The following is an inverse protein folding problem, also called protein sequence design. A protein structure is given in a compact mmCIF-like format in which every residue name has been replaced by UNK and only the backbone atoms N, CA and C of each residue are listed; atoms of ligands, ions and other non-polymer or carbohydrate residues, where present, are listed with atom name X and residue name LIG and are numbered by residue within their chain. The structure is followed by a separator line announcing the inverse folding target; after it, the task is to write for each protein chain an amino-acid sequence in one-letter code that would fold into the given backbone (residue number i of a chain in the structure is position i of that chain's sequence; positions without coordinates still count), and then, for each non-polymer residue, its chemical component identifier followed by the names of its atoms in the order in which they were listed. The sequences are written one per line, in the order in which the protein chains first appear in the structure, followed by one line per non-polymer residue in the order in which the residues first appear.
data_IF_426612944334
#
_entry.id   IF_426612944334
#
_cell.length_a   1.000
_cell.length_b   1.000
_cell.length_c   1.000
_cell.angle_alpha   90.00
_cell.angle_beta   90.00
_cell.angle_gamma   90.00
#
_symmetry.space_group_name_H-M   'P 1'
#
loop_
_entity.id
_entity.type
_entity.pdbx_description
1 polymer ?
#
# COMPACT_ATOMS: atom_id res chain seq x y z
N UNK A 1 54.11 11.43 -3.59
CA UNK A 1 52.71 10.87 -2.61
C UNK A 1 51.91 11.36 -1.20
N UNK A 2 52.74 12.58 -0.95
CA UNK A 2 52.25 13.30 0.18
C UNK A 2 50.86 14.22 -0.23
N UNK A 3 50.38 14.94 -1.07
CA UNK A 3 49.65 15.67 -1.69
C UNK A 3 48.37 15.17 -1.24
N UNK A 4 48.28 13.64 -1.84
CA UNK A 4 47.02 12.91 -1.38
C UNK A 4 45.96 12.94 -0.27
N UNK A 5 46.75 12.50 1.51
CA UNK A 5 46.24 13.13 2.55
C UNK A 5 45.49 14.06 2.22
N UNK A 6 46.31 15.11 2.33
CA UNK A 6 45.96 16.94 2.10
C UNK A 6 44.66 17.12 1.95
N UNK A 7 44.53 16.84 0.92
CA UNK A 7 43.34 16.94 -0.04
C UNK A 7 42.18 16.17 0.53
N UNK A 8 42.35 14.97 1.05
CA UNK A 8 41.36 14.11 1.64
C UNK A 8 40.96 14.90 2.53
N UNK A 9 41.77 15.36 3.58
CA UNK A 9 41.57 15.90 4.76
C UNK A 9 40.94 16.73 4.58
N UNK A 10 41.01 17.91 3.79
CA UNK A 10 40.47 19.46 3.17
C UNK A 10 39.06 19.06 2.63
N UNK A 11 38.49 18.06 1.82
CA UNK A 11 37.45 17.31 1.34
C UNK A 11 36.71 16.91 2.59
N UNK A 12 37.61 16.20 3.33
CA UNK A 12 36.48 16.07 4.96
C UNK A 12 36.04 17.23 5.78
N UNK A 13 37.01 18.28 6.25
CA UNK A 13 36.48 19.11 6.50
C UNK A 13 35.42 20.18 6.33
N UNK A 14 35.94 20.41 4.60
CA UNK A 14 34.49 21.05 3.98
C UNK A 14 32.95 20.41 3.66
N UNK A 15 33.35 19.18 4.39
CA UNK A 15 31.99 18.46 3.87
C UNK A 15 31.16 18.46 5.48
N UNK A 16 32.35 18.22 6.54
CA UNK A 16 31.65 18.24 7.79
C UNK A 16 31.05 19.95 8.13
N UNK A 17 31.55 20.90 7.92
CA UNK A 17 31.45 22.36 8.04
C UNK A 17 30.06 22.49 7.19
N UNK A 18 29.58 21.77 5.59
CA UNK A 18 28.81 22.12 5.24
C UNK A 18 27.54 21.70 5.46
N UNK A 19 28.44 20.36 5.89
CA UNK A 19 26.77 19.03 6.63
C UNK A 19 26.19 20.16 8.51
N UNK A 20 27.43 20.72 8.84
CA UNK A 20 27.25 21.19 10.18
C UNK A 20 26.40 22.38 9.68
N UNK A 21 26.19 23.13 8.80
CA UNK A 21 25.79 24.35 8.58
C UNK A 21 24.19 23.79 7.78
N UNK A 22 23.45 22.88 7.18
CA UNK A 22 22.87 22.48 6.80
C UNK A 22 22.07 22.02 7.60
N UNK A 23 22.62 21.41 8.73
CA UNK A 23 22.15 20.60 9.66
C UNK A 23 21.64 21.94 10.54
N UNK A 24 21.98 22.83 11.08
CA UNK A 24 21.79 23.91 11.78
C UNK A 24 20.96 25.09 11.14
N UNK A 25 20.47 24.99 9.73
CA UNK A 25 20.16 25.99 9.13
C UNK A 25 18.67 26.42 10.08
N UNK A 26 19.02 27.99 10.06
CA UNK A 26 17.45 28.08 11.00
C UNK A 26 16.27 27.98 10.02
N UNK A 27 14.68 27.61 10.50
CA UNK A 27 14.30 27.60 9.34
C UNK A 27 13.91 28.98 8.95
N UNK A 28 13.26 29.47 7.90
CA UNK A 28 13.37 30.69 7.67
C UNK A 28 11.67 31.74 8.79
N UNK A 29 12.06 32.92 8.40
CA UNK A 29 10.76 33.48 9.64
C UNK A 29 9.66 33.43 9.47
N UNK A 30 9.03 32.73 10.22
CA UNK A 30 7.48 32.16 9.82
C UNK A 30 7.22 33.68 9.76
N UNK A 31 5.93 33.26 9.01
CA UNK A 31 4.66 34.10 8.53
C UNK A 31 4.31 34.83 10.08
N UNK A 32 3.66 36.36 9.94
CA UNK A 32 3.19 36.50 11.22
C UNK A 32 1.77 35.60 11.22
N UNK A 33 1.54 35.27 12.80
CA UNK A 33 0.15 34.75 13.14
C UNK A 33 0.23 33.32 12.80
N UNK A 34 1.17 32.77 12.20
CA UNK A 34 1.08 31.31 12.34
C UNK A 34 1.73 30.65 13.32
N UNK A 35 0.27 29.33 14.26
CA UNK A 35 0.78 28.99 15.51
C UNK A 35 0.70 27.32 15.23
N UNK A 36 1.85 26.91 14.76
CA UNK A 36 2.12 25.12 14.40
C UNK A 36 1.68 24.50 15.67
N UNK A 37 0.80 23.38 15.39
CA UNK A 37 0.48 22.49 16.28
C UNK A 37 1.81 22.44 17.78
N UNK A 38 1.67 21.99 18.69
CA UNK A 38 2.54 21.47 19.80
C UNK A 38 3.61 20.32 19.12
N UNK A 39 5.01 20.91 19.39
CA UNK A 39 5.80 19.69 19.08
C UNK A 39 6.77 18.90 20.15
N UNK A 40 7.19 17.90 20.08
CA UNK A 40 7.52 17.54 21.44
C UNK A 40 9.33 17.84 20.49
N UNK A 41 10.22 17.28 21.62
CA UNK A 41 11.70 17.75 20.79
C UNK A 41 12.13 17.23 19.71
N UNK A 42 12.50 17.87 18.88
CA UNK A 42 13.13 17.10 17.73
C UNK A 42 14.90 17.03 17.34
N UNK A 43 15.44 15.95 17.30
CA UNK A 43 16.59 15.98 16.91
C UNK A 43 17.02 16.32 15.50
N UNK A 44 18.40 16.58 15.59
CA UNK A 44 18.72 17.06 13.66
C UNK A 44 19.02 16.12 12.68
N UNK A 45 18.96 16.46 11.85
CA UNK A 45 18.30 14.84 10.40
C UNK A 45 17.39 14.26 10.77
N UNK A 46 16.91 13.68 12.44
CA UNK A 46 16.25 12.35 12.69
C UNK A 46 14.82 12.53 13.00
N UNK A 47 14.79 14.47 13.41
CA UNK A 47 13.69 14.89 14.19
C UNK A 47 12.80 13.96 14.80
N UNK A 48 11.83 13.50 14.75
CA UNK A 48 11.68 13.01 16.12
C UNK A 48 11.01 11.07 15.38
N UNK A 49 11.82 10.50 14.97
CA UNK A 49 12.11 9.47 14.10
C UNK A 49 12.49 8.46 15.85
N UNK A 50 13.55 8.87 16.09
CA UNK A 50 13.73 8.32 17.60
C UNK A 50 13.23 8.67 18.34
N UNK A 51 11.67 8.81 18.72
CA UNK A 51 10.88 9.04 19.67
C UNK A 51 9.76 7.92 19.23
N UNK A 52 9.63 6.96 17.71
CA UNK A 52 8.74 6.14 17.53
C UNK A 52 9.44 4.31 17.60
N UNK A 53 8.70 3.62 17.89
CA UNK A 53 9.21 2.30 18.08
C UNK A 53 8.75 1.47 17.31
N UNK A 54 9.30 0.42 16.66
CA UNK A 54 9.59 -0.57 15.76
C UNK A 54 7.93 -0.19 15.13
N UNK A 55 7.07 -0.54 16.04
CA UNK A 55 6.03 -0.62 15.81
C UNK A 55 5.31 0.83 16.17
N UNK A 56 5.23 1.82 14.45
CA UNK A 56 4.86 2.88 14.66
C UNK A 56 3.92 3.58 15.07
N UNK A 57 2.74 2.93 15.30
CA UNK A 57 1.22 3.27 15.89
C UNK A 57 1.65 3.24 17.40
N UNK A 58 2.20 2.78 17.83
CA UNK A 58 2.47 2.28 19.42
C UNK A 58 2.75 3.71 20.11
N UNK A 59 4.27 3.79 18.82
CA UNK A 59 5.08 4.97 19.61
C UNK A 59 3.99 6.18 19.40
N UNK A 60 3.16 6.91 17.68
CA UNK A 60 2.51 7.75 17.76
C UNK A 60 1.60 8.00 19.10
N UNK A 61 0.79 6.82 19.64
CA UNK A 61 -0.11 6.86 20.51
C UNK A 61 0.57 7.14 21.85
N UNK A 62 1.81 6.77 21.86
CA UNK A 62 2.74 7.15 23.62
C UNK A 62 2.92 8.38 23.32
N UNK A 63 3.08 9.45 22.02
CA UNK A 63 3.75 10.66 21.65
C UNK A 63 2.47 11.30 21.96
N UNK A 64 0.52 11.13 21.74
CA UNK A 64 -0.27 11.67 21.84
C UNK A 64 -0.57 11.88 23.38
N UNK A 65 -0.64 10.39 24.53
CA UNK A 65 -0.89 10.64 25.64
C UNK A 65 -0.06 11.98 25.92
N UNK A 66 1.19 12.02 25.73
CA UNK A 66 2.16 12.86 26.54
C UNK A 66 2.06 14.24 26.27
N UNK A 67 2.06 14.47 25.01
CA UNK A 67 1.81 15.47 24.21
C UNK A 67 1.18 15.94 23.86
N UNK A 68 -0.27 15.60 23.85
CA UNK A 68 -1.68 16.22 23.53
C UNK A 68 -2.21 15.74 21.91
N UNK A 69 -3.44 15.71 21.37
CA UNK A 69 -3.92 14.75 20.52
C UNK A 69 -4.03 15.41 19.26
N UNK A 70 -3.35 16.29 18.79
CA UNK A 70 -2.50 17.35 17.38
C UNK A 70 -1.15 17.73 17.89
N UNK A 71 -0.34 16.76 17.15
CA UNK A 71 0.81 17.19 17.37
C UNK A 71 1.40 17.49 15.81
N UNK A 72 2.70 18.45 15.83
CA UNK A 72 3.36 18.29 14.67
C UNK A 72 5.26 17.93 15.19
N UNK A 73 5.17 17.01 13.62
CA UNK A 73 6.01 16.01 13.75
C UNK A 73 7.21 16.28 12.47
N UNK A 74 8.33 15.54 12.85
CA UNK A 74 9.17 15.67 11.34
C UNK A 74 9.73 14.50 11.85
N UNK A 75 9.38 13.58 10.66
CA UNK A 75 10.19 12.45 10.42
C UNK A 75 11.36 12.46 9.50
N UNK A 76 13.02 12.87 9.88
CA UNK A 76 13.45 12.95 9.51
C UNK A 76 13.76 14.57 8.76
N UNK A 77 13.45 14.37 7.22
CA UNK A 77 13.10 15.90 6.37
C UNK A 77 11.68 15.89 6.36
N UNK A 78 10.75 15.13 6.53
CA UNK A 78 9.45 14.92 6.19
C UNK A 78 8.84 15.72 7.18
N UNK A 79 8.50 16.90 7.06
CA UNK A 79 6.85 17.15 7.98
C UNK A 79 5.52 16.55 7.79
N UNK A 80 5.05 16.14 8.92
CA UNK A 80 3.91 15.40 9.53
C UNK A 80 2.87 16.33 10.37
N UNK A 81 1.83 15.72 10.61
CA UNK A 81 0.98 16.30 11.76
C UNK A 81 0.02 14.87 12.54
N UNK A 82 0.48 14.93 13.40
CA UNK A 82 -0.16 13.41 14.36
C UNK A 82 -1.27 14.04 14.46
N UNK A 83 -2.45 13.24 14.51
CA UNK A 83 -4.18 13.64 15.19
C UNK A 83 -4.97 12.58 16.07
N UNK A 84 -4.97 12.23 17.14
CA UNK A 84 -5.51 11.46 17.54
C UNK A 84 -6.51 11.59 18.59
N UNK A 85 -7.56 12.61 18.15
CA UNK A 85 -8.94 12.32 18.35
C UNK A 85 -9.80 12.39 17.33
N UNK A 86 -11.15 11.83 17.74
CA UNK A 86 -11.94 11.29 17.15
C UNK A 86 -12.70 12.65 16.51
N UNK A 87 -13.18 14.02 17.36
CA UNK A 87 -13.88 15.16 17.09
C UNK A 87 -12.99 15.75 16.11
N UNK A 88 -11.17 15.99 16.38
CA UNK A 88 -10.41 16.72 15.16
C UNK A 88 -10.36 15.84 14.13
N UNK A 89 -10.03 14.26 13.83
CA UNK A 89 -10.33 13.74 12.97
C UNK A 89 -11.86 13.54 12.28
N UNK A 90 -12.49 14.02 13.05
CA UNK A 90 -14.04 14.15 12.04
C UNK A 90 -14.02 15.95 11.39
N UNK A 91 -14.02 16.80 11.95
CA UNK A 91 -13.13 17.71 11.10
C UNK A 91 -12.48 18.03 9.90
N UNK A 92 -10.87 17.34 10.19
CA UNK A 92 -10.53 16.93 8.98
C UNK A 92 -10.62 16.40 7.41
N UNK A 93 -11.80 14.88 7.92
CA UNK A 93 -12.24 14.11 6.99
C UNK A 93 -13.43 14.60 6.93
N UNK A 94 -14.03 15.14 7.37
CA UNK A 94 -15.42 15.70 7.06
C UNK A 94 -15.72 17.26 6.54
N UNK A 95 -15.54 17.99 7.46
CA UNK A 95 -15.44 19.56 6.91
C UNK A 95 -14.26 20.19 6.31
N UNK A 96 -13.38 19.15 6.37
CA UNK A 96 -11.92 19.91 5.81
C UNK A 96 -11.61 18.95 4.70
N UNK A 97 -12.84 18.03 4.39
CA UNK A 97 -12.12 16.85 3.49
C UNK A 97 -11.91 16.82 2.09
N UNK A 98 -12.04 18.30 1.35
CA UNK A 98 -11.24 18.33 -0.17
C UNK A 98 -10.01 18.92 0.36
N UNK A 99 -9.68 19.82 1.26
CA UNK A 99 -8.38 20.24 1.83
C UNK A 99 -7.38 19.24 1.69
N UNK A 100 -7.89 18.21 2.58
CA UNK A 100 -6.89 16.97 2.99
C UNK A 100 -7.42 15.72 2.28
N UNK A 101 -8.25 16.12 0.81
CA UNK A 101 -8.21 14.81 0.14
C UNK A 101 -7.42 14.69 -0.66
N UNK A 102 -6.52 15.48 -1.11
CA UNK A 102 -5.05 15.23 -2.01
C UNK A 102 -4.07 14.54 -1.05
N UNK A 103 -3.84 13.44 -1.36
CA UNK A 103 -2.93 12.04 -1.11
C UNK A 103 -1.65 13.09 -1.19
N UNK A 104 -0.55 13.03 -0.54
CA UNK A 104 1.05 13.93 -0.29
C UNK A 104 1.60 13.23 -0.93
N UNK A 105 2.13 13.87 -2.21
CA UNK A 105 2.69 13.77 -2.98
C UNK A 105 4.05 12.66 -2.83
N UNK A 106 3.96 11.58 -2.78
CA UNK A 106 4.15 10.19 -2.37
C UNK A 106 5.57 9.95 -3.47
N UNK A 107 6.34 9.53 -2.97
CA UNK A 107 7.97 8.73 -3.64
C UNK A 107 7.35 8.08 -4.87
N UNK A 108 5.53 8.14 -4.81
CA UNK A 108 5.20 7.44 -6.54
C UNK A 108 4.49 8.26 -7.71
N UNK A 109 5.04 9.50 -6.95
CA UNK A 109 4.18 10.64 -7.91
C UNK A 109 5.37 10.68 -9.36
N UNK A 110 6.57 10.18 -8.87
CA UNK A 110 7.56 10.10 -10.57
C UNK A 110 6.87 8.46 -11.27
N UNK A 111 5.80 8.85 -11.35
CA UNK A 111 4.91 7.57 -12.14
C UNK A 111 5.47 6.09 -12.12
N UNK A 112 6.24 5.70 -11.43
CA UNK A 112 7.52 4.64 -11.38
C UNK A 112 6.80 3.43 -10.78
N UNK A 113 5.69 2.83 -10.13
CA UNK A 113 5.82 1.54 -9.56
C UNK A 113 3.95 1.33 -10.49
N UNK A 114 3.50 2.32 -10.86
CA UNK A 114 2.19 1.88 -11.18
C UNK A 114 2.18 2.62 -12.73
N UNK A 115 2.66 2.79 -13.26
CA UNK A 115 2.93 4.14 -14.67
C UNK A 115 2.52 4.98 -14.94
N UNK A 116 2.57 5.71 -15.83
CA UNK A 116 2.57 7.72 -15.82
C UNK A 116 1.26 8.21 -15.80
N UNK A 117 0.34 7.51 -15.74
CA UNK A 117 -1.54 7.84 -16.17
C UNK A 117 -2.72 6.60 -16.13
N UNK A 118 -2.22 5.91 -15.32
CA UNK A 118 -3.19 4.95 -15.00
C UNK A 118 -3.66 3.92 -14.01
N UNK A 119 -3.20 4.75 -12.44
CA UNK A 119 -3.13 4.15 -11.62
C UNK A 119 -4.00 4.89 -10.81
N UNK A 120 -5.84 4.95 -11.09
CA UNK A 120 -6.43 5.96 -10.06
C UNK A 120 -5.76 5.69 -8.70
N UNK A 121 -5.36 5.05 -7.92
CA UNK A 121 -4.98 4.63 -6.31
C UNK A 121 -4.14 6.16 -6.15
N UNK A 122 -2.80 6.57 -7.49
CA UNK A 122 -2.88 7.65 -6.43
C UNK A 122 -2.89 9.27 -7.58
N UNK A 123 -3.61 9.42 -7.73
CA UNK A 123 -4.36 9.95 -9.00
C UNK A 123 -4.62 11.12 -7.52
N UNK A 124 -4.22 12.69 -7.91
CA UNK A 124 -4.73 13.47 -7.57
C UNK A 124 -6.30 13.85 -7.45
N UNK A 125 -7.04 14.23 -6.18
CA UNK A 125 -8.31 14.37 -6.46
C UNK A 125 -8.91 15.64 -7.34
N UNK A 126 -10.11 14.41 -8.20
CA UNK A 126 -10.15 15.35 -8.96
C UNK A 126 -11.58 14.30 -9.82
N UNK A 127 -11.82 14.65 -11.28
CA UNK A 127 -12.73 14.58 -11.86
C UNK A 127 -12.32 12.72 -12.36
N UNK A 128 -11.43 12.79 -12.36
CA UNK A 128 -10.55 11.05 -13.36
C UNK A 128 -10.62 10.33 -11.90
N UNK A 129 -10.40 10.95 -11.13
CA UNK A 129 -10.42 9.80 -9.23
C UNK A 129 -11.64 9.57 -8.87
N UNK A 130 -12.51 11.02 -9.18
CA UNK A 130 -14.07 10.67 -8.74
C UNK A 130 -15.08 9.21 -9.32
N UNK A 131 -14.69 9.65 -10.82
CA UNK A 131 -14.82 8.53 -11.83
C UNK A 131 -14.57 7.68 -11.63
N UNK A 132 -13.17 6.83 -11.27
CA UNK A 132 -12.65 5.85 -10.95
C UNK A 132 -13.14 4.97 -10.13
N UNK A 133 -12.64 5.89 -8.54
CA UNK A 133 -13.93 5.39 -7.35
C UNK A 133 -15.51 4.92 -7.66
N UNK A 134 -16.59 5.78 -8.29
CA UNK A 134 -17.68 5.62 -8.22
C UNK A 134 -17.73 4.09 -9.02
N UNK A 135 -17.32 3.75 -9.82
CA UNK A 135 -17.10 2.55 -10.98
C UNK A 135 -16.50 1.07 -9.87
N UNK A 136 -15.28 1.41 -9.14
CA UNK A 136 -15.14 0.59 -8.09
C UNK A 136 -16.56 0.69 -6.78
N UNK A 137 -16.97 1.45 -6.92
CA UNK A 137 -17.78 1.48 -5.35
C UNK A 137 -19.16 0.90 -6.05
N UNK A 138 -19.57 0.96 -7.34
CA UNK A 138 -20.79 0.54 -8.05
C UNK A 138 -20.56 -0.88 -8.61
N UNK A 139 -19.50 -0.98 -9.29
CA UNK A 139 -19.97 -2.32 -10.31
C UNK A 139 -18.72 -3.06 -9.84
N UNK A 140 -17.69 -2.69 -9.06
CA UNK A 140 -16.89 -4.07 -8.21
C UNK A 140 -17.66 -4.21 -6.99
N UNK A 141 -17.37 -3.38 -6.05
CA UNK A 141 -18.04 -3.94 -5.15
C UNK A 141 -18.81 -3.62 -4.38
N UNK A 142 -20.43 -3.06 -4.87
CA UNK A 142 -21.74 -2.88 -4.94
C UNK A 142 -22.45 -4.11 -4.94
N UNK A 143 -23.26 -3.89 -4.12
CA UNK A 143 -24.59 -4.74 -3.02
C UNK A 143 -24.53 -5.82 -4.28
N UNK A 144 -25.07 -5.71 -5.25
CA UNK A 144 -25.59 -6.41 -6.58
C UNK A 144 -24.13 -7.11 -6.78
N UNK A 145 -23.24 -6.85 -7.23
CA UNK A 145 -21.80 -8.07 -7.34
C UNK A 145 -21.56 -8.76 -5.86
N UNK A 146 -21.52 -7.86 -5.10
CA UNK A 146 -21.52 -9.12 -3.74
C UNK A 146 -22.30 -10.38 -3.71
N UNK A 147 -23.39 -10.08 -3.87
CA UNK A 147 -24.83 -10.94 -3.88
C UNK A 147 -24.57 -11.54 -5.78
N UNK A 148 -23.81 -11.81 -6.41
CA UNK A 148 -23.46 -12.30 -7.48
C UNK A 148 -22.41 -13.48 -6.95
N UNK A 149 -21.42 -12.49 -6.33
CA UNK A 149 -20.63 -13.38 -6.00
C UNK A 149 -20.57 -14.36 -4.59
N UNK A 150 -21.67 -14.80 -4.04
CA UNK A 150 -22.15 -14.87 -2.67
C UNK A 150 -21.64 -16.75 -3.07
N UNK A 151 -21.96 -17.49 -3.94
CA UNK A 151 -21.96 -18.87 -4.07
C UNK A 151 -19.79 -18.78 -3.88
N UNK A 152 -19.14 -18.46 -4.52
CA UNK A 152 -17.93 -18.50 -4.57
C UNK A 152 -17.52 -18.09 -3.27
N UNK A 153 -18.01 -16.91 -2.05
CA UNK A 153 -16.86 -17.21 -1.10
C UNK A 153 -18.55 -18.46 0.20
N UNK A 154 -19.14 -18.78 -0.38
CA UNK A 154 -19.56 -20.01 0.44
C UNK A 154 -19.15 -21.10 0.20
N UNK A 155 -18.73 -21.29 -1.52
CA UNK A 155 -17.29 -22.77 -1.12
C UNK A 155 -15.99 -22.15 -0.84
N UNK A 156 -15.58 -21.14 -0.96
CA UNK A 156 -14.56 -20.54 0.18
C UNK A 156 -14.69 -21.08 1.63
N UNK A 157 -14.86 -20.54 2.06
CA UNK A 157 -15.94 -20.87 3.91
C UNK A 157 -15.98 -22.55 3.86
N UNK A 158 -16.72 -22.87 2.74
CA UNK A 158 -16.83 -24.49 3.35
C UNK A 158 -15.54 -25.42 2.57
N UNK A 159 -14.81 -24.76 1.95
CA UNK A 159 -13.32 -25.46 1.88
C UNK A 159 -12.57 -25.27 2.66
N UNK A 160 -12.21 -24.23 3.32
CA UNK A 160 -11.85 -23.73 5.03
C UNK A 160 -12.40 -24.93 6.13
N UNK A 161 -13.56 -24.56 6.13
CA UNK A 161 -14.36 -25.61 7.49
C UNK A 161 -13.81 -26.80 7.68
N UNK A 162 -13.96 -27.46 6.23
CA UNK A 162 -13.43 -28.96 5.96
C UNK A 162 -12.06 -29.46 6.25
N UNK A 163 -11.08 -28.46 5.74
CA UNK A 163 -9.94 -28.16 5.91
C UNK A 163 -9.36 -28.40 7.60
N UNK A 164 -10.30 -26.99 8.46
CA UNK A 164 -10.32 -27.30 9.82
C UNK A 164 -10.53 -28.44 10.58
N UNK A 165 -11.70 -29.24 10.38
CA UNK A 165 -12.10 -30.50 10.23
C UNK A 165 -10.99 -31.66 10.27
N UNK A 166 -10.06 -31.59 9.09
CA UNK A 166 -9.38 -32.75 8.94
C UNK A 166 -8.30 -32.32 9.47
N UNK A 167 -7.82 -31.55 10.12
CA UNK A 167 -6.82 -31.05 10.74
C UNK A 167 -7.00 -31.63 12.48
N UNK A 168 -8.66 -30.66 12.68
CA UNK A 168 -9.24 -31.40 14.24
C UNK A 168 -9.03 -32.97 14.16
N UNK A 169 -9.32 -33.70 13.16
CA UNK A 169 -9.25 -35.26 13.45
C UNK A 169 -8.53 -35.91 13.21
N UNK A 170 -7.19 -34.98 12.77
CA UNK A 170 -5.67 -35.74 12.91
C UNK A 170 -5.00 -35.04 14.41
N UNK A 171 -5.39 -34.50 15.02
CA UNK A 171 -5.05 -33.81 16.39
C UNK A 171 -4.01 -32.69 16.15
N UNK A 172 -3.90 -32.33 14.82
CA UNK A 172 -2.99 -31.61 14.51
C UNK A 172 -3.59 -29.75 15.10
N UNK A 173 -2.12 -29.46 15.07
CA UNK A 173 -2.54 -27.55 15.28
C UNK A 173 -2.53 -27.09 14.42
N UNK A 174 -3.54 -26.05 14.10
CA UNK A 174 -3.49 -25.38 12.89
C UNK A 174 -3.58 -24.18 13.08
N UNK A 175 -2.46 -23.13 12.36
CA UNK A 175 -2.44 -22.13 12.16
C UNK A 175 -3.17 -21.75 11.71
N UNK A 176 -4.12 -20.77 12.76
CA UNK A 176 -5.49 -20.20 12.04
C UNK A 176 -5.93 -19.12 11.51
N UNK A 177 -4.21 -18.28 11.41
CA UNK A 177 -4.48 -17.07 11.09
C UNK A 177 -3.91 -17.13 9.74
N UNK A 178 -3.16 -18.46 9.96
CA UNK A 178 -2.51 -17.90 7.69
C UNK A 178 -3.67 -18.63 7.12
N UNK A 179 -4.77 -19.45 7.95
CA UNK A 179 -5.56 -20.43 7.35
C UNK A 179 -6.76 -19.40 6.47
N UNK A 180 -7.03 -18.61 7.67
CA UNK A 180 -7.85 -17.40 7.65
C UNK A 180 -7.07 -16.83 6.48
N UNK A 181 -6.02 -16.06 6.42
CA UNK A 181 -5.52 -15.56 5.27
C UNK A 181 -5.21 -16.35 4.00
N UNK A 182 -5.19 -17.47 3.62
CA UNK A 182 -5.63 -18.06 2.91
C UNK A 182 -6.74 -18.27 1.68
N UNK A 183 -8.18 -18.02 3.08
CA UNK A 183 -9.23 -18.07 2.74
C UNK A 183 -9.76 -16.62 2.24
N UNK A 184 -9.28 -15.30 2.53
CA UNK A 184 -8.71 -14.20 2.38
C UNK A 184 -8.29 -14.02 0.47
N UNK A 185 -7.50 -14.34 0.57
CA UNK A 185 -6.67 -14.27 -0.51
C UNK A 185 -7.53 -15.53 -1.59
N UNK A 186 -7.88 -16.73 -1.37
CA UNK A 186 -8.63 -17.22 -2.73
C UNK A 186 -10.07 -16.53 -2.78
N UNK A 187 -10.71 -15.80 -1.69
CA UNK A 187 -12.07 -15.44 -2.27
C UNK A 187 -11.59 -14.48 -2.92
N UNK A 188 -10.57 -13.35 -2.70
CA UNK A 188 -10.37 -12.18 -3.14
C UNK A 188 -10.01 -12.33 -5.22
N UNK A 189 -9.10 -13.53 -5.02
CA UNK A 189 -8.80 -14.32 -6.43
C UNK A 189 -9.47 -14.62 -7.09
N UNK A 190 -10.46 -15.23 -6.92
CA UNK A 190 -11.58 -15.93 -7.38
C UNK A 190 -12.30 -14.82 -7.35
N UNK A 191 -12.93 -13.82 -6.84
CA UNK A 191 -14.15 -12.87 -7.39
C UNK A 191 -13.43 -11.98 -8.56
N UNK A 192 -12.11 -11.96 -8.64
CA UNK A 192 -11.59 -10.65 -9.43
C UNK A 192 -11.03 -11.40 -10.62
N UNK A 193 -10.62 -12.61 -10.33
CA UNK A 193 -10.24 -13.64 -11.68
C UNK A 193 -10.82 -14.99 -11.92
N UNK A 194 -11.79 -15.19 -11.16
CA UNK A 194 -12.03 -16.46 -11.38
C UNK A 194 -11.52 -17.70 -11.27
N UNK A 195 -9.95 -17.75 -10.67
CA UNK A 195 -8.77 -18.57 -10.16
C UNK A 195 -8.44 -18.48 -8.67
N UNK A 196 -7.52 -19.79 -8.53
CA UNK A 196 -7.76 -19.57 -6.81
C UNK A 196 -6.40 -19.60 -6.46
N UNK A 197 -5.81 -18.65 -5.56
CA UNK A 197 -4.56 -18.58 -4.95
C UNK A 197 -3.71 -19.68 -4.44
N UNK A 198 -4.46 -20.88 -4.11
CA UNK A 198 -3.29 -21.82 -3.78
C UNK A 198 -4.62 -23.21 -3.96
N UNK A 199 -3.40 -23.72 -5.23
CA UNK A 199 -3.84 -24.73 -6.06
C UNK A 199 -2.52 -24.67 -7.35
N UNK A 200 -3.18 -25.66 -7.79
CA UNK A 200 -2.20 -25.78 -9.43
C UNK A 200 -2.46 -24.21 -10.41
N UNK A 201 -3.41 -23.59 -9.82
CA UNK A 201 -3.02 -22.33 -10.91
C UNK A 201 -2.02 -21.31 -10.43
N UNK A 202 -1.15 -20.79 -11.44
CA UNK A 202 0.04 -20.10 -11.51
C UNK A 202 -0.28 -18.69 -10.88
N UNK A 203 -1.79 -18.34 -12.05
CA UNK A 203 -2.00 -16.90 -12.15
C UNK A 203 -1.92 -16.36 -10.64
N UNK A 204 -2.78 -16.81 -9.92
CA UNK A 204 -3.62 -16.05 -8.65
C UNK A 204 -2.15 -15.86 -7.33
N UNK A 205 -1.21 -16.86 -7.84
CA UNK A 205 0.47 -16.83 -6.81
C UNK A 205 0.58 -15.77 -7.48
N UNK A 206 0.75 -15.70 -8.87
CA UNK A 206 1.87 -14.97 -9.54
C UNK A 206 1.22 -13.31 -9.39
N UNK A 207 -0.25 -12.76 -9.03
CA UNK A 207 -0.46 -12.33 -8.71
C UNK A 207 -0.58 -11.29 -7.21
N UNK A 208 -0.72 -12.55 -6.09
CA UNK A 208 0.17 -12.72 -4.79
C UNK A 208 1.60 -12.16 -4.73
N UNK A 209 2.05 -12.90 -5.22
CA UNK A 209 3.69 -12.46 -5.19
C UNK A 209 4.18 -10.89 -5.50
N UNK A 210 3.15 -10.55 -7.17
CA UNK A 210 3.70 -9.03 -7.36
C UNK A 210 3.08 -8.31 -6.73
N UNK A 211 1.39 -8.41 -5.91
CA UNK A 211 1.26 -7.43 -4.82
C UNK A 211 2.12 -7.54 -3.62
N UNK A 212 2.82 -8.40 -3.45
CA UNK A 212 3.67 -8.06 -2.12
C UNK A 212 4.86 -7.73 -2.46
N UNK A 213 6.01 -7.92 -4.00
CA UNK A 213 6.64 -7.00 -4.45
C UNK A 213 6.56 -5.70 -4.55
N UNK A 214 5.24 -5.18 -4.71
CA UNK A 214 4.64 -3.74 -5.11
C UNK A 214 4.36 -3.44 -3.80
N UNK A 215 3.96 -3.95 -2.69
CA UNK A 215 3.89 -3.12 -1.01
C UNK A 215 5.28 -3.33 -0.74
N UNK A 216 6.51 -4.19 -1.11
CA UNK A 216 8.18 -4.19 -0.08
C UNK A 216 8.23 -2.61 -1.64
N UNK A 217 8.55 -3.20 -2.52
CA UNK A 217 9.14 -1.67 -3.04
C UNK A 217 8.19 0.06 -2.44
N UNK A 218 7.07 -0.59 -2.47
CA UNK A 218 6.39 0.96 -1.90
C UNK A 218 6.65 1.04 -0.56
N UNK A 219 6.75 0.33 0.41
CA UNK A 219 7.51 0.52 1.74
C UNK A 219 9.01 1.06 2.09
N UNK A 220 10.38 0.04 0.97
CA UNK A 220 11.11 1.02 0.55
C UNK A 220 11.32 2.00 0.29
N UNK A 221 10.37 2.66 -0.80
CA UNK A 221 10.46 4.11 -1.22
C UNK A 221 9.64 4.97 -0.18
N UNK A 222 8.64 4.55 0.22
CA UNK A 222 8.14 5.65 1.61
C UNK A 222 9.19 5.83 2.59
N UNK A 223 10.26 4.78 2.87
CA UNK A 223 11.36 4.74 4.26
C UNK A 223 12.20 5.72 3.58
N UNK A 224 12.87 5.78 2.18
CA UNK A 224 13.98 6.56 1.40
C UNK A 224 13.34 8.05 1.15
N UNK A 225 12.03 8.24 0.88
CA UNK A 225 11.32 9.42 0.85
C UNK A 225 11.34 10.72 2.12
N UNK A 226 11.52 9.93 3.27
CA UNK A 226 11.69 10.17 4.68
C UNK A 226 12.99 11.01 4.82
N UNK A 227 14.40 10.60 4.23
CA UNK A 227 15.43 11.09 4.29
C UNK A 227 15.85 12.06 3.35
N UNK A 228 14.84 12.82 2.80
CA UNK A 228 15.36 13.72 1.64
C UNK A 228 16.38 13.62 0.76
N UNK A 229 17.47 14.03 0.60
CA UNK A 229 18.83 13.69 -1.10
C UNK A 229 19.09 12.27 -1.11
N UNK A 230 18.45 11.34 -0.02
CA UNK A 230 18.52 9.55 -0.02
C UNK A 230 17.57 9.26 -1.12
N UNK A 231 16.30 9.89 -1.25
CA UNK A 231 15.22 9.54 -2.18
C UNK A 231 15.76 9.62 -3.52
N UNK A 232 16.45 10.65 -3.99
CA UNK A 232 17.23 10.16 -5.47
C UNK A 232 18.23 9.12 -5.56
N UNK A 233 19.02 8.27 -4.69
CA UNK A 233 19.38 7.21 -4.33
C UNK A 233 18.97 6.45 -4.62
N UNK A 234 18.04 6.06 -3.10
CA UNK A 234 17.00 4.81 -3.43
C UNK A 234 16.22 4.83 -4.85
N UNK A 235 16.04 5.76 -5.57
CA UNK A 235 15.24 5.83 -6.58
C UNK A 235 16.22 5.15 -7.95
N UNK A 236 17.15 5.87 -7.79
CA UNK A 236 17.98 4.84 -8.93
C UNK A 236 18.46 3.22 -8.45
N UNK A 237 18.27 3.28 -7.09
CA UNK A 237 18.78 1.91 -6.68
C UNK A 237 17.31 1.27 -7.46
N UNK A 238 16.40 1.14 -7.01
CA UNK A 238 15.47 0.80 -7.40
C UNK A 238 14.48 0.91 -8.74
N UNK A 239 15.03 1.74 -9.45
CA UNK A 239 14.41 1.95 -10.60
C UNK A 239 14.06 0.98 -11.72
N UNK A 240 15.36 -0.05 -11.69
CA UNK A 240 15.15 -0.94 -12.74
C UNK A 240 13.57 -2.23 -11.93
N UNK A 241 13.91 -2.81 -10.76
CA UNK A 241 12.43 -2.82 -10.26
C UNK A 241 11.37 -2.45 -10.16
N UNK A 242 11.20 -1.21 -9.90
CA UNK A 242 10.29 -0.44 -10.05
C UNK A 242 9.55 -0.38 -11.90
N UNK A 243 10.93 -0.27 -12.90
CA UNK A 243 9.79 -0.02 -14.17
C UNK A 243 9.42 -1.58 -14.67
N UNK A 244 9.58 -2.48 -13.99
CA UNK A 244 9.02 -4.11 -14.67
C UNK A 244 8.00 -4.36 -13.78
N UNK A 245 7.45 -3.54 -12.58
CA UNK A 245 6.20 -3.75 -12.05
C UNK A 245 4.91 -3.76 -12.44
N UNK A 246 5.06 -2.46 -13.58
CA UNK A 246 3.52 -2.53 -14.09
C UNK A 246 3.38 -3.13 -15.71
N UNK A 247 4.46 -3.46 -16.50
CA UNK A 247 4.89 -4.55 -17.21
C UNK A 247 4.05 -5.82 -16.95
N UNK A 248 4.66 -6.45 -15.51
CA UNK A 248 4.04 -7.76 -15.51
C UNK A 248 2.57 -7.85 -14.99
N UNK A 249 2.29 -6.94 -14.16
CA UNK A 249 0.22 -6.25 -14.02
C UNK A 249 0.16 -6.37 -15.37
N UNK A 250 0.25 -5.77 -16.34
CA UNK A 250 -0.40 -5.54 -17.51
C UNK A 250 -0.48 -7.18 -17.83
N UNK A 251 0.61 -7.33 -18.52
CA UNK A 251 1.09 -9.47 -18.54
C UNK A 251 -0.11 -10.20 -18.34
N UNK A 252 -0.41 -10.06 -16.83
CA UNK A 252 -1.05 -10.54 -15.82
C UNK A 252 -2.36 -10.48 -16.11
N UNK A 253 -3.01 -9.36 -16.47
CA UNK A 253 -4.05 -8.72 -16.82
C UNK A 253 -4.61 -9.04 -17.95
N UNK A 254 -4.02 -9.07 -19.33
CA UNK A 254 -3.83 -9.02 -20.22
C UNK A 254 -4.00 -11.05 -20.34
N UNK A 255 -3.70 -11.96 -19.68
CA UNK A 255 -3.91 -13.52 -19.73
C UNK A 255 -5.08 -13.70 -19.17
N UNK A 256 -5.56 -12.88 -18.03
CA UNK A 256 -6.86 -13.05 -17.41
C UNK A 256 -7.57 -12.64 -18.48
N UNK A 257 -8.21 -11.19 -19.06
CA UNK A 257 -8.72 -10.84 -20.54
C UNK A 257 -8.90 -12.11 -21.31
N UNK A 258 -8.19 -12.56 -21.75
CA UNK A 258 -7.66 -13.61 -23.17
C UNK A 258 -8.39 -14.70 -22.41
N UNK A 259 -8.37 -15.27 -21.35
CA UNK A 259 -9.11 -16.38 -21.01
C UNK A 259 -10.14 -16.15 -20.53
N UNK A 260 -11.11 -14.98 -20.52
CA UNK A 260 -11.92 -14.99 -19.89
C UNK A 260 -12.91 -14.86 -21.50
N UNK A 261 -12.19 -13.81 -22.29
CA UNK A 261 -12.99 -13.58 -23.46
C UNK A 261 -13.21 -15.44 -24.25
N UNK A 262 -12.00 -15.70 -23.91
CA UNK A 262 -12.23 -17.51 -24.87
C UNK A 262 -13.04 -18.27 -23.84
N UNK A 263 -13.62 -18.29 -22.74
CA UNK A 263 -14.08 -19.12 -22.16
C UNK A 263 -15.98 -18.14 -22.50
N UNK A 264 -16.07 -16.98 -22.60
CA UNK A 264 -17.42 -16.89 -23.23
C UNK A 264 -17.48 -16.96 -24.47
N UNK A 265 -16.81 -17.36 -25.34
CA UNK A 265 -16.93 -17.40 -26.61
C UNK A 265 -17.08 -19.17 -26.85
N UNK A 266 -16.94 -19.72 -25.73
CA UNK A 266 -17.18 -21.26 -25.70
C UNK A 266 -18.38 -21.55 -25.24
N UNK A 267 -18.97 -20.24 -24.27
CA UNK A 267 -20.15 -21.17 -23.62
C UNK A 267 -21.32 -20.26 -24.11
N UNK A 268 -20.96 -19.04 -25.06
CA UNK A 268 -22.15 -18.65 -25.70
C UNK A 268 -22.61 -17.24 -24.46
N UNK A 269 -23.14 -16.28 -25.02
CA UNK A 269 -23.59 -14.56 -24.32
C UNK A 269 -24.56 -14.96 -23.06
N UNK A 270 -24.87 -15.82 -22.87
CA UNK A 270 -26.26 -16.21 -21.67
C UNK A 270 -25.86 -16.92 -20.51
N UNK A 271 -24.41 -16.89 -20.32
CA UNK A 271 -23.81 -17.92 -18.96
C UNK A 271 -23.28 -16.88 -17.93
N UNK A 272 -23.18 -15.39 -18.11
CA UNK A 272 -22.71 -14.52 -16.92
C UNK A 272 -23.77 -14.75 -15.71
N UNK A 273 -24.75 -15.33 -16.20
CA UNK A 273 -25.80 -15.57 -14.80
C UNK A 273 -25.94 -17.23 -14.66
N UNK A 274 -24.85 -17.96 -14.96
CA UNK A 274 -25.11 -19.43 -14.86
C UNK A 274 -23.91 -20.07 -14.20
N UNK A 275 -22.48 -19.48 -14.79
CA UNK A 275 -21.07 -19.87 -14.65
C UNK A 275 -20.95 -20.16 -13.08
N UNK A 276 -21.97 -20.12 -11.89
CA UNK A 276 -21.23 -20.45 -10.76
C UNK A 276 -22.83 -21.39 -10.11
N UNK A 277 -23.54 -21.93 -10.93
CA UNK A 277 -24.14 -22.70 -10.44
C UNK A 277 -23.94 -24.17 -11.71
N UNK A 278 -23.12 -24.57 -12.44
CA UNK A 278 -22.90 -25.59 -13.46
C UNK A 278 -21.59 -26.43 -13.10
N UNK A 279 -21.18 -26.60 -11.83
CA UNK A 279 -20.09 -27.36 -11.08
C UNK A 279 -20.86 -28.25 -10.13
N UNK A 280 -21.84 -28.33 -9.97
CA UNK A 280 -22.83 -29.13 -8.81
C UNK A 280 -23.33 -30.78 -9.78
N UNK A 281 -22.66 -30.60 -10.71
CA UNK A 281 -22.97 -32.26 -11.48
C UNK A 281 -21.57 -33.02 -12.23
N UNK A 282 -20.74 -33.16 -10.75
CA UNK A 282 -19.70 -34.53 -10.98
C UNK A 282 -20.26 -35.63 -10.02
N UNK A 283 -20.61 -36.55 -10.49
CA UNK A 283 -20.67 -38.06 -10.36
C UNK A 283 -19.98 -38.43 -9.11
N UNK A 284 -21.06 -38.50 -7.72
CA UNK A 284 -20.73 -39.74 -7.05
C UNK A 284 -22.02 -41.03 -7.37
N UNK A 285 -21.61 -41.93 -7.93
CA UNK A 285 -21.53 -43.26 -7.60
C UNK A 285 -20.62 -43.75 -6.28
#
# INVERSE_FOLDING_TARGET
MTAIPYVLAFSILLFITVFIQYIFKRPGKKPAGYCPPPSPPALPLIGHLHLLTPVAYKGFHALSKKYGPLLYLRLATYPAVLVSSAPLATEIFKALDVHFASRIKSPFDDNLLFGSSTSFFNAPYGDYWKFMKKICTTELLGTSQMKKLKNVRREEVVRFLRKMLEIGQKNEVANLSAEILTLANNSTCRMIMSARCSGEDNQAEKCRALVSESFNLASQLALLSVFGPLKRIGMWYLRKKIAAVPKRYDELFENVLVEHEEKAKREGPDMENKGLDGYSSGSVS
#
